data_IF_310071068429
#
_entry.id   IF_310071068429
#
_cell.length_a   1.000
_cell.length_b   1.000
_cell.length_c   1.000
_cell.angle_alpha   90.00
_cell.angle_beta   90.00
_cell.angle_gamma   90.00
#
_symmetry.space_group_name_H-M   'P 1'
#
loop_
_entity.id
_entity.type
_entity.pdbx_description
1 polymer ?
#
# COMPACT_ATOMS: atom_id res chain seq x y z
N UNK A 1 -9.47 -13.05 -16.29
CA UNK A 1 -11.18 -12.24 -16.13
C UNK A 1 -11.33 -12.23 -17.91
N UNK A 2 -11.57 -13.34 -18.46
CA UNK A 2 -11.65 -13.41 -19.77
C UNK A 2 -12.26 -12.38 -20.84
N UNK A 3 -11.88 -10.98 -20.85
CA UNK A 3 -11.91 -9.77 -21.59
C UNK A 3 -12.23 -10.29 -23.23
N UNK A 4 -11.52 -11.28 -23.50
CA UNK A 4 -12.15 -11.58 -24.88
C UNK A 4 -13.15 -12.06 -25.23
N UNK A 5 -13.77 -12.61 -23.95
CA UNK A 5 -15.51 -12.10 -24.34
C UNK A 5 -16.23 -11.19 -24.33
N UNK A 6 -15.81 -10.18 -24.27
CA UNK A 6 -16.62 -8.90 -24.19
C UNK A 6 -16.50 -8.08 -26.03
N UNK A 7 -18.01 -8.03 -26.07
CA UNK A 7 -17.94 -7.19 -27.47
C UNK A 7 -17.15 -5.67 -27.40
N UNK A 8 -16.93 -5.09 -28.34
CA UNK A 8 -16.41 -3.40 -27.92
C UNK A 8 -17.54 -2.40 -27.83
N UNK A 9 -18.80 -3.02 -28.21
CA UNK A 9 -20.13 -2.33 -28.32
C UNK A 9 -20.62 -2.59 -26.60
N UNK A 10 -19.64 -3.27 -25.74
CA UNK A 10 -20.91 -3.88 -24.30
C UNK A 10 -19.92 -2.88 -23.25
N UNK A 11 -18.10 -2.82 -23.43
CA UNK A 11 -17.50 -2.49 -22.86
C UNK A 11 -17.98 -1.07 -22.48
N UNK A 12 -18.01 -0.65 -21.37
CA UNK A 12 -17.61 0.70 -20.80
C UNK A 12 -16.73 1.20 -20.58
N UNK A 13 -15.82 0.59 -20.00
CA UNK A 13 -14.03 0.73 -20.05
C UNK A 13 -13.04 -0.13 -19.32
N UNK A 14 -12.12 0.32 -19.88
CA UNK A 14 -10.70 -1.11 -19.94
C UNK A 14 -10.01 -0.32 -19.10
N UNK A 15 -9.38 -1.01 -18.12
CA UNK A 15 -8.60 -0.46 -16.84
C UNK A 15 -7.18 -1.46 -16.66
N UNK A 16 -5.90 -0.55 -17.29
CA UNK A 16 -4.68 -1.31 -17.07
C UNK A 16 -4.28 -0.79 -15.50
N UNK A 17 -3.97 -2.29 -15.20
CA UNK A 17 -3.43 -2.08 -13.48
C UNK A 17 -2.69 -3.30 -12.86
N UNK A 18 -1.99 -2.88 -12.26
CA UNK A 18 -1.03 -4.28 -11.58
C UNK A 18 -1.14 -4.33 -10.88
N UNK A 19 -1.12 -5.65 -10.03
CA UNK A 19 -1.12 -6.39 -9.17
C UNK A 19 0.42 -6.55 -8.63
N UNK A 20 0.58 -6.73 -6.99
CA UNK A 20 2.10 -6.24 -6.47
C UNK A 20 2.06 -8.43 -6.59
N UNK A 21 3.33 -8.78 -6.61
CA UNK A 21 3.65 -10.08 -6.51
C UNK A 21 4.43 -9.83 -5.11
N UNK A 22 3.67 -10.84 -4.40
CA UNK A 22 4.09 -11.35 -2.66
C UNK A 22 4.77 -12.17 -2.75
N UNK A 23 6.19 -12.59 -3.67
CA UNK A 23 7.25 -13.45 -3.66
C UNK A 23 7.97 -13.62 -2.02
N UNK A 24 8.67 -14.55 -2.34
CA UNK A 24 9.49 -14.70 -0.47
C UNK A 24 10.37 -13.83 -0.49
N UNK A 25 10.84 -12.75 -1.57
CA UNK A 25 11.67 -11.68 -1.03
C UNK A 25 11.07 -10.24 -1.07
N UNK A 26 9.81 -9.88 -1.78
CA UNK A 26 8.55 -9.22 -1.46
C UNK A 26 8.63 -9.62 0.03
N UNK A 27 8.28 -10.54 0.40
CA UNK A 27 7.28 -10.97 1.84
C UNK A 27 8.72 -10.34 3.35
N UNK A 28 10.02 -11.28 2.76
CA UNK A 28 11.28 -10.84 3.31
C UNK A 28 11.39 -9.12 3.24
N UNK A 29 11.74 -8.19 2.57
CA UNK A 29 11.41 -7.42 2.37
C UNK A 29 10.48 -6.88 3.21
N UNK A 30 9.67 -6.74 3.12
CA UNK A 30 8.45 -6.28 4.01
C UNK A 30 8.91 -5.74 5.81
N UNK A 31 9.57 -6.65 6.15
CA UNK A 31 10.00 -7.10 7.54
C UNK A 31 11.20 -5.60 7.60
N UNK A 32 11.43 -5.00 6.66
CA UNK A 32 12.24 -4.11 6.60
C UNK A 32 11.54 -2.68 6.81
N UNK A 33 10.39 -2.54 6.29
CA UNK A 33 9.73 -1.67 6.31
C UNK A 33 9.59 -0.76 7.53
N UNK A 34 10.25 -0.99 8.95
CA UNK A 34 9.79 -0.27 10.05
C UNK A 34 10.79 0.49 9.85
N UNK A 35 12.32 0.37 9.45
CA UNK A 35 13.64 0.39 8.81
C UNK A 35 13.53 1.51 7.96
N UNK A 36 12.75 1.86 7.13
CA UNK A 36 12.45 2.62 6.16
C UNK A 36 11.79 3.68 6.88
N UNK A 37 10.96 3.62 7.37
CA UNK A 37 9.76 4.86 8.32
C UNK A 37 10.91 5.75 9.12
N UNK A 38 11.67 4.62 10.04
CA UNK A 38 12.65 5.20 11.11
C UNK A 38 13.63 6.35 10.25
N UNK A 39 14.17 5.96 9.12
CA UNK A 39 14.98 6.63 8.00
C UNK A 39 14.28 7.91 7.40
N UNK A 40 12.92 7.90 7.74
CA UNK A 40 12.37 9.24 7.29
C UNK A 40 11.76 10.36 8.09
N UNK A 41 12.85 10.23 9.66
CA UNK A 41 12.96 11.49 10.40
C UNK A 41 14.23 12.32 9.65
N UNK A 42 15.10 11.60 9.49
CA UNK A 42 16.25 12.14 8.30
C UNK A 42 16.40 12.55 7.27
N UNK A 43 15.45 11.74 6.25
CA UNK A 43 15.07 11.78 4.69
C UNK A 43 14.14 12.65 4.41
N UNK A 44 13.03 13.26 5.70
CA UNK A 44 11.87 13.24 5.47
C UNK A 44 10.70 12.48 4.65
N UNK A 45 11.16 10.98 4.17
CA UNK A 45 10.34 10.53 3.32
C UNK A 45 9.60 9.47 4.40
N UNK A 46 8.10 9.35 3.74
CA UNK A 46 8.08 8.17 4.30
C UNK A 46 6.96 7.08 3.23
N UNK A 47 6.95 5.37 3.56
CA UNK A 47 6.20 4.86 2.38
C UNK A 47 4.86 4.19 3.34
N UNK A 48 3.81 4.62 2.44
CA UNK A 48 2.56 3.78 3.08
C UNK A 48 2.07 3.30 1.84
N UNK A 49 1.11 1.67 1.73
CA UNK A 49 0.40 1.97 0.35
C UNK A 49 -0.19 0.29 0.78
N UNK A 50 -0.87 -0.77 0.11
CA UNK A 50 -1.39 -1.68 -0.01
C UNK A 50 -0.34 -3.03 -0.03
N UNK A 51 0.78 -2.85 -1.08
CA UNK A 51 1.81 -3.38 -0.87
C UNK A 51 2.57 -4.01 0.42
N UNK A 52 2.57 -2.87 1.62
CA UNK A 52 3.09 -3.70 3.07
C UNK A 52 2.81 -3.96 3.52
N UNK A 53 1.54 -5.23 3.14
CA UNK A 53 1.48 -6.43 3.42
C UNK A 53 0.75 -7.70 2.75
N UNK A 54 -0.45 -7.48 2.42
CA UNK A 54 -0.95 -8.67 1.63
C UNK A 54 -1.78 -8.29 0.46
N UNK A 55 -1.71 -6.82 -0.15
CA UNK A 55 -2.15 -6.24 -0.93
C UNK A 55 -3.88 -5.49 -1.09
N UNK A 56 -4.20 -5.59 -0.04
CA UNK A 56 -5.78 -5.48 0.23
C UNK A 56 -6.14 -3.90 0.43
N UNK A 57 -7.19 -3.09 0.67
CA UNK A 57 -7.32 -2.28 0.66
C UNK A 57 -7.59 -1.08 2.39
N UNK A 58 -7.96 -2.80 3.66
CA UNK A 58 -6.76 -2.34 4.53
C UNK A 58 -5.79 -2.52 5.08
N UNK A 59 -5.02 -3.35 3.89
CA UNK A 59 -3.49 -2.76 4.22
C UNK A 59 -2.95 -1.29 4.00
N UNK A 60 -3.63 -0.86 2.84
CA UNK A 60 -3.09 0.63 2.60
C UNK A 60 -3.59 1.75 3.43
N UNK A 61 -5.25 1.65 4.15
CA UNK A 61 -5.67 2.06 5.41
C UNK A 61 -4.74 1.97 6.45
N UNK A 62 -4.17 0.99 7.03
CA UNK A 62 -3.73 0.68 7.79
C UNK A 62 -2.32 1.47 7.66
N UNK A 63 -1.21 1.47 6.60
CA UNK A 63 -0.15 1.95 6.60
C UNK A 63 0.21 3.35 6.58
N UNK A 64 -1.00 3.58 6.19
CA UNK A 64 -1.11 5.26 5.82
C UNK A 64 -1.43 6.12 7.51
N UNK A 65 -2.84 5.00 8.37
CA UNK A 65 -2.62 5.53 9.46
C UNK A 65 -1.34 5.19 10.35
N UNK A 66 -0.86 4.45 10.14
CA UNK A 66 0.51 3.85 10.93
C UNK A 66 1.61 5.05 10.39
N UNK A 67 1.89 5.78 9.43
CA UNK A 67 2.56 6.65 8.65
C UNK A 67 2.32 8.38 9.50
N UNK A 68 1.14 8.42 9.57
CA UNK A 68 0.31 9.40 10.35
C UNK A 68 0.64 9.47 11.61
N UNK A 69 0.63 8.41 12.28
CA UNK A 69 1.01 8.06 14.26
C UNK A 69 2.51 8.67 13.66
N UNK A 70 3.35 8.07 13.31
CA UNK A 70 4.82 8.46 13.26
C UNK A 70 5.00 9.90 13.21
N UNK A 71 4.20 10.47 12.06
CA UNK A 71 4.48 11.90 11.90
C UNK A 71 3.93 12.61 13.07
N UNK A 72 2.81 12.37 13.78
CA UNK A 72 1.99 13.15 14.54
C UNK A 72 2.56 12.78 15.95
N UNK A 73 3.02 11.77 16.40
CA UNK A 73 3.62 11.44 17.62
C UNK A 73 2.86 10.73 18.31
N UNK A 74 1.48 10.27 17.71
CA UNK A 74 0.17 9.68 18.51
C UNK A 74 -0.76 8.58 17.45
N UNK A 75 -1.60 7.99 17.92
CA UNK A 75 -2.22 7.04 16.70
C UNK A 75 -3.34 8.40 16.73
N UNK A 76 -3.42 8.34 15.21
CA UNK A 76 -4.28 10.05 14.98
C UNK A 76 -5.93 9.67 14.66
N UNK A 77 -5.96 8.35 15.10
CA UNK A 77 -7.76 8.14 15.63
C UNK A 77 -7.75 8.40 17.03
N UNK A 78 -6.78 8.58 17.97
CA UNK A 78 -7.33 9.20 19.40
C UNK A 78 -6.48 10.08 19.58
N UNK A 79 -5.53 10.87 18.80
CA UNK A 79 -5.49 12.27 19.02
C UNK A 79 -6.55 13.13 18.64
N UNK A 80 -6.55 14.44 19.42
CA UNK A 80 -7.72 15.64 19.61
C UNK A 80 -6.87 16.43 19.85
#
# INVERSE_FOLDING_TARGET
NSADRLGPETCLRELNYEHPLFDRTAIAAQNRLPELQQAGRETHTYFCGAWTRYGFHEDGLLSAVNVAGHLLGGDPWTLR
#
